data_IF_869611401887
#
_entry.id   IF_869611401887
#
_cell.length_a   1.000
_cell.length_b   1.000
_cell.length_c   1.000
_cell.angle_alpha   90.00
_cell.angle_beta   90.00
_cell.angle_gamma   90.00
#
_symmetry.space_group_name_H-M   'P 1'
#
loop_
_entity.id
_entity.type
_entity.pdbx_description
1 polymer ?
#
# COMPACT_ATOMS: atom_id res chain seq x y z
N UNK A 1 -12.04 17.73 11.19
CA UNK A 1 -10.87 17.45 11.77
C UNK A 1 -9.66 18.23 11.77
N UNK A 2 -9.08 18.91 12.35
CA UNK A 2 -8.25 19.83 12.41
C UNK A 2 -6.70 19.50 13.31
N UNK A 3 -5.92 19.76 11.91
CA UNK A 3 -4.64 19.09 12.30
C UNK A 3 -3.67 19.58 13.53
N UNK A 4 -3.01 18.78 14.25
CA UNK A 4 -2.49 19.43 15.24
C UNK A 4 -1.23 19.93 14.54
N UNK A 5 -0.64 20.89 15.13
CA UNK A 5 0.85 20.72 14.89
C UNK A 5 1.75 20.06 15.29
N UNK A 6 2.44 19.44 14.62
CA UNK A 6 3.73 18.24 15.04
C UNK A 6 5.11 18.61 15.24
N UNK A 7 4.74 20.24 14.27
CA UNK A 7 6.15 20.87 14.26
C UNK A 7 6.99 21.01 15.76
N UNK A 8 6.22 20.68 16.72
CA UNK A 8 6.67 20.58 18.14
C UNK A 8 7.79 19.59 18.87
N UNK A 9 6.91 18.63 18.29
CA UNK A 9 7.75 17.49 18.53
C UNK A 9 8.76 17.02 17.93
N UNK A 10 8.68 17.43 16.35
CA UNK A 10 9.85 17.26 15.00
C UNK A 10 10.73 18.46 15.36
N UNK A 11 10.63 19.66 16.13
CA UNK A 11 11.50 20.06 15.96
C UNK A 11 12.81 20.10 16.13
N UNK A 12 13.47 19.21 16.45
CA UNK A 12 14.82 18.50 17.01
C UNK A 12 14.95 17.87 15.85
N UNK A 13 14.20 17.25 15.08
CA UNK A 13 14.27 16.55 13.54
C UNK A 13 14.59 17.59 12.40
N UNK A 14 13.91 18.89 12.44
CA UNK A 14 13.45 19.84 11.29
C UNK A 14 14.77 19.92 10.03
N UNK A 15 15.88 20.37 10.97
CA UNK A 15 17.09 20.42 10.20
C UNK A 15 17.59 19.43 9.72
N UNK A 16 17.16 18.10 9.40
CA UNK A 16 16.95 16.77 8.73
C UNK A 16 16.06 16.73 7.80
N UNK A 17 14.92 17.26 8.11
CA UNK A 17 13.83 17.07 7.15
C UNK A 17 14.13 17.28 5.55
N UNK A 18 13.63 16.86 4.59
CA UNK A 18 13.65 16.94 3.04
C UNK A 18 12.59 17.88 2.98
N UNK A 19 12.19 18.73 2.75
CA UNK A 19 11.27 19.54 2.21
C UNK A 19 10.88 19.83 0.43
N UNK A 20 9.53 19.87 0.49
CA UNK A 20 9.45 20.26 -1.00
C UNK A 20 8.93 21.87 -0.85
N UNK A 21 9.11 22.66 -2.78
CA UNK A 21 8.95 23.52 -2.77
C UNK A 21 8.11 24.54 -2.05
N UNK A 22 6.99 24.32 -1.69
CA UNK A 22 5.95 24.47 -0.47
C UNK A 22 6.51 24.80 1.18
N UNK A 23 7.88 23.95 1.37
CA UNK A 23 8.04 23.68 2.74
C UNK A 23 7.25 22.79 3.66
N UNK A 24 7.03 21.81 2.95
CA UNK A 24 5.92 20.31 3.36
C UNK A 24 7.36 19.49 3.69
N UNK A 25 7.14 18.80 4.53
CA UNK A 25 8.14 17.25 4.37
C UNK A 25 7.87 16.17 2.91
N UNK A 26 9.06 15.90 3.00
CA UNK A 26 8.49 14.91 1.66
C UNK A 26 8.57 13.52 2.56
N UNK A 27 7.71 13.16 1.85
CA UNK A 27 7.33 11.46 2.32
C UNK A 27 7.59 10.35 1.07
N UNK A 28 8.33 9.50 1.51
CA UNK A 28 8.51 8.48 0.61
C UNK A 28 7.09 7.08 0.27
N UNK A 29 7.39 6.29 -0.71
CA UNK A 29 6.07 5.36 -0.92
C UNK A 29 5.78 4.26 0.42
N UNK A 30 6.53 4.49 1.38
CA UNK A 30 6.84 3.77 2.38
C UNK A 30 6.33 4.55 3.84
N UNK A 31 5.52 5.55 3.36
CA UNK A 31 5.13 6.45 4.43
C UNK A 31 5.99 6.80 5.34
N UNK A 32 7.23 6.76 4.70
CA UNK A 32 8.16 7.59 5.96
C UNK A 32 9.19 8.77 5.47
N UNK A 33 9.22 9.84 6.32
CA UNK A 33 9.73 11.05 6.20
C UNK A 33 10.88 10.91 5.44
N UNK A 34 11.34 11.75 4.24
CA UNK A 34 12.64 11.97 3.77
C UNK A 34 13.54 12.47 4.73
N UNK A 35 14.47 12.19 5.20
CA UNK A 35 15.88 12.50 6.09
C UNK A 35 17.36 12.56 5.52
N UNK A 36 17.80 13.44 6.19
CA UNK A 36 19.28 13.30 5.85
C UNK A 36 20.17 11.80 6.40
N UNK A 37 20.71 11.86 5.45
CA UNK A 37 21.45 10.34 5.82
C UNK A 37 22.03 10.32 6.71
N UNK A 38 22.68 11.21 7.61
CA UNK A 38 23.13 11.17 9.06
C UNK A 38 22.53 10.97 9.97
N UNK A 39 20.78 10.89 9.84
CA UNK A 39 20.08 10.45 10.84
C UNK A 39 19.99 8.47 10.38
N UNK A 40 19.60 7.82 11.44
CA UNK A 40 19.82 6.42 11.18
C UNK A 40 18.66 5.56 11.39
N UNK A 41 17.63 6.38 12.13
CA UNK A 41 16.12 6.10 12.17
C UNK A 41 15.35 6.31 11.41
N UNK A 42 14.20 5.68 11.14
CA UNK A 42 13.33 6.09 10.42
C UNK A 42 11.76 6.55 11.29
N UNK A 43 11.09 7.49 10.49
CA UNK A 43 9.90 8.29 10.71
C UNK A 43 8.88 8.19 10.10
N UNK A 44 7.99 7.42 10.55
CA UNK A 44 6.60 7.07 9.65
C UNK A 44 5.42 7.54 9.86
N UNK A 45 4.89 8.10 8.68
CA UNK A 45 3.74 9.09 9.19
C UNK A 45 2.46 8.22 8.85
N UNK A 46 1.13 8.83 9.20
CA UNK A 46 -0.13 8.09 8.70
C UNK A 46 -1.14 9.48 9.08
N UNK A 47 -1.93 9.61 7.98
CA UNK A 47 -2.73 10.05 7.73
C UNK A 47 -2.27 11.99 7.24
N UNK A 48 -1.00 11.97 7.13
CA UNK A 48 -0.11 13.26 7.11
C UNK A 48 0.13 13.69 5.90
N UNK A 49 -0.01 12.66 5.28
CA UNK A 49 0.60 12.64 3.15
C UNK A 49 -0.30 12.92 2.53
N UNK A 50 -1.22 13.99 2.90
CA UNK A 50 -2.33 14.16 2.13
C UNK A 50 -1.69 14.55 0.46
N UNK A 51 -0.44 15.57 0.78
CA UNK A 51 -0.11 15.83 -0.42
C UNK A 51 0.88 14.96 -1.42
N UNK A 52 0.90 14.19 -0.51
CA UNK A 52 2.18 13.45 -1.72
C UNK A 52 1.40 11.94 -1.78
N UNK A 53 0.56 11.28 -0.92
CA UNK A 53 -0.24 10.20 -1.16
C UNK A 53 -1.76 10.48 -1.85
N UNK A 54 -2.12 11.56 -1.79
CA UNK A 54 -3.61 12.51 -2.45
C UNK A 54 -4.58 11.90 -1.62
N UNK A 55 -5.84 12.49 -1.42
CA UNK A 55 -7.24 12.38 -1.16
C UNK A 55 -7.30 10.96 -0.19
N UNK A 56 -6.97 9.77 -0.52
CA UNK A 56 -6.78 8.51 0.14
C UNK A 56 -6.17 8.68 1.20
N UNK A 57 -5.44 9.65 1.66
CA UNK A 57 -4.16 9.45 2.81
C UNK A 57 -5.02 9.34 4.21
N UNK A 58 -6.19 10.05 4.48
CA UNK A 58 -6.90 9.87 5.56
C UNK A 58 -8.05 9.05 5.54
N UNK A 59 -8.00 8.15 4.78
CA UNK A 59 -9.12 7.08 4.57
C UNK A 59 -8.79 6.10 5.17
N UNK A 60 -9.97 5.31 6.21
CA UNK A 60 -9.58 4.49 7.23
C UNK A 60 -9.67 3.11 6.23
N UNK A 61 -10.36 2.91 5.12
CA UNK A 61 -10.81 2.12 4.38
C UNK A 61 -9.06 1.43 3.84
N UNK A 62 -8.10 2.70 4.00
CA UNK A 62 -6.76 2.41 3.37
C UNK A 62 -6.09 1.95 4.52
N UNK A 63 -6.30 2.54 5.94
CA UNK A 63 -5.71 2.30 7.17
C UNK A 63 -4.69 1.03 7.82
N UNK A 64 -5.32 -0.13 6.71
CA UNK A 64 -5.07 -1.82 7.37
C UNK A 64 -3.95 -2.15 6.52
N UNK A 65 -4.20 -1.63 4.76
CA UNK A 65 -2.83 -1.48 3.93
C UNK A 65 -1.62 -1.03 4.10
N UNK A 66 -1.84 0.56 4.78
CA UNK A 66 -0.59 1.32 5.23
C UNK A 66 -0.02 0.83 6.20
N UNK A 67 -0.81 0.53 7.08
CA UNK A 67 0.19 -0.62 8.28
C UNK A 67 0.91 -1.74 7.82
N UNK A 68 -0.15 -2.46 6.87
CA UNK A 68 1.21 -3.41 6.21
C UNK A 68 1.98 -3.32 5.42
N UNK A 69 2.19 -1.97 4.58
CA UNK A 69 2.96 -1.31 3.98
C UNK A 69 4.45 -0.73 4.97
N UNK A 70 4.27 -0.12 5.90
CA UNK A 70 4.84 -0.10 6.90
C UNK A 70 5.65 -0.82 7.59
N UNK A 71 4.57 -1.97 8.04
CA UNK A 71 5.17 -3.25 8.87
C UNK A 71 6.24 -3.81 8.05
N UNK A 72 5.89 -4.15 6.64
CA UNK A 72 6.82 -5.03 5.86
C UNK A 72 8.02 -4.16 5.82
N UNK A 73 8.18 -3.28 5.45
CA UNK A 73 9.06 -1.86 5.60
C UNK A 73 10.26 -2.10 6.66
N UNK A 74 9.40 -1.54 7.87
CA UNK A 74 10.34 -2.00 9.12
C UNK A 74 10.85 -3.47 9.34
N UNK A 75 10.08 -4.21 9.27
CA UNK A 75 10.70 -5.67 8.73
C UNK A 75 12.11 -6.43 8.08
N UNK A 76 11.95 -5.31 6.97
CA UNK A 76 12.53 -6.16 5.63
C UNK A 76 11.81 -7.33 4.97
N UNK A 77 10.81 -7.69 5.21
CA UNK A 77 10.30 -8.96 4.78
C UNK A 77 9.02 -8.47 4.61
N UNK A 78 8.09 -9.54 3.56
CA UNK A 78 6.93 -9.18 3.22
C UNK A 78 5.95 -10.38 4.24
N UNK A 79 5.60 -9.77 5.48
CA UNK A 79 4.90 -9.91 6.43
C UNK A 79 3.37 -10.28 6.23
N UNK A 80 3.17 -9.23 5.85
CA UNK A 80 1.66 -9.36 4.78
C UNK A 80 1.95 -8.80 3.39
N UNK A 81 0.72 -9.97 2.72
CA UNK A 81 0.82 -9.90 1.45
C UNK A 81 -0.07 -8.73 0.85
N UNK A 82 0.21 -7.99 0.05
CA UNK A 82 -0.05 -6.68 -0.16
C UNK A 82 -0.93 -6.87 -1.42
N UNK A 83 -2.26 -6.43 -2.09
CA UNK A 83 -2.54 -6.40 -3.30
C UNK A 83 -2.08 -5.92 -4.33
N UNK A 84 -1.81 -7.08 -5.62
CA UNK A 84 -1.03 -6.64 -7.10
C UNK A 84 -1.74 -5.03 -7.89
N UNK A 85 -3.25 -5.61 -7.33
CA UNK A 85 -4.70 -4.20 -8.41
C UNK A 85 -5.51 -4.91 -7.71
N UNK A 86 -6.07 -3.68 -7.01
CA UNK A 86 -7.75 -4.03 -6.67
C UNK A 86 -8.58 -3.12 -7.56
N UNK A 87 -8.00 -1.90 -8.50
CA UNK A 87 -8.84 -1.10 -9.70
C UNK A 87 -8.73 -1.99 -10.93
N UNK A 88 -9.98 -1.71 -11.64
CA UNK A 88 -10.33 -2.30 -12.82
C UNK A 88 -9.53 -1.09 -13.78
N UNK A 89 -9.79 0.15 -13.31
CA UNK A 89 -9.36 1.00 -14.20
C UNK A 89 -7.76 0.97 -14.05
N UNK A 90 -6.71 1.55 -15.66
CA UNK A 90 -5.53 1.79 -14.99
C UNK A 90 -5.44 3.39 -15.29
N UNK A 91 -4.49 3.76 -14.34
CA UNK A 91 -3.93 5.01 -14.81
C UNK A 91 -2.25 4.96 -15.20
N UNK A 92 -2.21 6.33 -15.64
CA UNK A 92 -0.70 6.46 -16.20
C UNK A 92 -0.91 6.12 -17.71
N UNK A 93 0.72 7.27 -18.32
CA UNK A 93 0.75 6.95 -19.55
C UNK A 93 1.13 5.85 -20.49
N UNK A 94 2.05 4.73 -19.86
CA UNK A 94 1.89 3.36 -20.05
C UNK A 94 1.33 2.18 -20.01
N UNK A 95 0.99 1.66 -20.95
CA UNK A 95 -0.21 0.30 -20.59
C UNK A 95 0.70 -0.97 -20.10
N UNK A 96 0.23 -0.69 -18.58
CA UNK A 96 0.77 -1.98 -18.28
C UNK A 96 0.17 -3.39 -18.70
N UNK A 97 0.66 -4.51 -18.91
CA UNK A 97 0.16 -5.19 -18.81
C UNK A 97 -0.79 -6.17 -17.62
N UNK A 98 -1.94 -6.72 -18.31
CA UNK A 98 -3.17 -6.94 -17.38
C UNK A 98 -2.87 -8.40 -16.85
N UNK A 99 -2.60 -8.70 -15.34
CA UNK A 99 -2.68 -10.07 -15.27
C UNK A 99 -4.01 -10.41 -16.08
N UNK A 100 -4.17 -12.01 -16.00
CA UNK A 100 -5.46 -12.45 -16.69
C UNK A 100 -5.67 -13.13 -15.15
N UNK A 101 -7.31 -12.88 -14.62
CA UNK A 101 -7.54 -13.73 -13.79
C UNK A 101 -7.33 -15.46 -13.94
N UNK A 102 -6.81 -15.49 -13.05
CA UNK A 102 -6.60 -17.20 -12.72
C UNK A 102 -7.82 -17.78 -12.65
N UNK A 103 -8.66 -18.38 -13.46
CA UNK A 103 -9.75 -19.11 -13.09
C UNK A 103 -9.05 -20.55 -12.14
N UNK A 104 -9.69 -20.41 -11.33
CA UNK A 104 -9.61 -21.50 -10.19
C UNK A 104 -10.20 -22.31 -10.89
N UNK A 105 -9.86 -23.26 -11.93
CA UNK A 105 -10.42 -24.72 -13.06
C UNK A 105 -10.05 -25.47 -11.56
N UNK A 106 -10.64 -25.37 -10.78
CA UNK A 106 -10.89 -26.46 -9.51
C UNK A 106 -10.61 -27.90 -10.44
N UNK A 107 -9.72 -28.89 -9.89
CA UNK A 107 -9.45 -30.07 -10.89
C UNK A 107 -11.03 -31.17 -10.36
N UNK A 108 -11.82 -30.61 -11.40
CA UNK A 108 -13.05 -31.67 -11.62
C UNK A 108 -12.53 -33.22 -11.52
N UNK A 109 -12.17 -33.97 -10.46
CA UNK A 109 -12.73 -34.93 -10.58
C UNK A 109 -13.87 -35.45 -11.15
N UNK A 110 -14.11 -35.66 -11.64
CA UNK A 110 -15.36 -36.32 -12.15
C UNK A 110 -15.06 -37.94 -12.03
N UNK A 111 -15.57 -38.37 -10.99
CA UNK A 111 -16.07 -39.52 -10.95
C UNK A 111 -17.25 -40.06 -11.87
N UNK A 112 -16.77 -41.08 -12.63
CA UNK A 112 -17.77 -40.77 -13.85
C UNK A 112 -18.92 -42.11 -12.87
N UNK A 113 -20.28 -41.36 -12.47
CA UNK A 113 -21.17 -42.44 -12.12
C UNK A 113 -21.89 -43.54 -13.47
N UNK A 114 -21.79 -45.02 -13.49
CA UNK A 114 -21.95 -45.36 -14.64
C UNK A 114 -23.27 -45.35 -15.00
N UNK A 115 -23.56 -44.99 -16.56
CA UNK A 115 -25.25 -45.38 -17.00
C UNK A 115 -25.88 -46.43 -16.58
N UNK A 116 -27.13 -46.23 -15.74
CA UNK A 116 -27.80 -47.09 -15.94
C UNK A 116 -28.20 -47.34 -17.21
N UNK A 117 -28.46 -48.66 -17.94
CA UNK A 117 -29.35 -48.88 -19.28
C UNK A 117 -30.56 -48.74 -18.90
N UNK A 118 -31.47 -48.07 -20.17
CA UNK A 118 -32.65 -48.29 -20.19
C UNK A 118 -33.56 -50.08 -19.71
N UNK A 119 -34.64 -49.75 -18.89
CA UNK A 119 -35.43 -51.24 -19.06
C UNK A 119 -36.91 -50.73 -19.34
N UNK A 120 -37.12 -51.64 -20.85
CA UNK A 120 -38.46 -51.56 -21.33
C UNK A 120 -39.53 -50.64 -21.24
#
# INVERSE_FOLDING_TARGET
YRERRVDTLLAALDPYIRRDSSGRPRIDEHHRLILDPSVKGAVHVQNAETHTHGVGAPDLGLAAWRSAVILNALTGKTVYALPQRTAFTTFGLEPRPQPRPQTAIGSENRHTIPRQLPVH
#
